data_IF_953695042023
#
_entry.id   IF_953695042023
#
_cell.length_a   1.000
_cell.length_b   1.000
_cell.length_c   1.000
_cell.angle_alpha   90.00
_cell.angle_beta   90.00
_cell.angle_gamma   90.00
#
_symmetry.space_group_name_H-M   'P 1'
#
loop_
_entity.id
_entity.type
_entity.pdbx_description
1 polymer ?
#
# COMPACT_ATOMS: atom_id res chain seq x y z
N UNK A 1 55.59 50.75 2.82
CA UNK A 1 55.15 49.53 3.08
C UNK A 1 53.45 48.87 2.67
N UNK A 2 53.66 47.83 1.72
CA UNK A 2 52.89 47.03 1.52
C UNK A 2 51.75 46.52 2.13
N UNK A 3 50.65 46.31 2.83
CA UNK A 3 49.84 45.09 3.55
C UNK A 3 49.67 44.37 2.59
N UNK A 4 49.97 43.35 3.19
CA UNK A 4 49.73 41.74 2.45
C UNK A 4 48.14 41.82 2.85
N UNK A 5 47.24 41.66 2.40
CA UNK A 5 45.52 41.26 2.40
C UNK A 5 45.51 39.90 1.85
N UNK A 6 45.56 38.92 3.22
CA UNK A 6 45.57 37.75 3.28
C UNK A 6 44.32 37.15 2.51
N UNK A 7 44.17 35.88 1.73
CA UNK A 7 43.05 35.40 0.80
C UNK A 7 42.03 35.09 1.77
N UNK A 8 41.35 35.64 2.91
CA UNK A 8 39.96 35.38 3.80
C UNK A 8 38.57 35.42 3.18
N UNK A 9 39.07 36.52 1.82
CA UNK A 9 37.71 36.44 1.42
C UNK A 9 36.98 35.54 0.68
N UNK A 10 37.34 34.49 0.03
CA UNK A 10 37.25 33.05 -0.36
C UNK A 10 36.92 32.58 0.40
N UNK A 11 37.19 31.85 1.32
CA UNK A 11 36.42 30.77 2.36
C UNK A 11 35.22 31.46 3.67
N UNK A 12 35.39 33.10 3.54
CA UNK A 12 34.13 33.27 3.68
C UNK A 12 32.60 32.72 3.18
N UNK A 13 32.75 33.88 1.34
CA UNK A 13 31.77 33.14 0.33
C UNK A 13 31.40 31.50 0.49
N UNK A 14 32.63 30.62 0.56
CA UNK A 14 31.93 29.23 0.31
C UNK A 14 31.08 28.47 1.70
N UNK A 15 31.69 29.63 2.68
CA UNK A 15 31.14 29.01 4.17
C UNK A 15 29.38 29.13 4.12
N UNK A 16 29.55 30.61 3.23
CA UNK A 16 27.57 31.15 3.38
C UNK A 16 27.35 30.64 2.36
N UNK A 17 27.79 29.94 0.82
CA UNK A 17 27.14 28.87 0.51
C UNK A 17 26.27 27.88 0.76
N UNK A 18 27.34 27.08 1.47
CA UNK A 18 26.96 25.87 2.28
C UNK A 18 26.38 26.13 3.38
N UNK A 19 26.40 27.06 4.06
CA UNK A 19 24.86 27.39 4.75
C UNK A 19 23.92 27.83 4.59
N UNK A 20 23.62 27.99 3.07
CA UNK A 20 22.34 28.48 2.28
C UNK A 20 22.14 27.23 1.77
N UNK A 21 22.98 26.34 1.13
CA UNK A 21 22.65 24.89 1.01
C UNK A 21 22.07 24.22 2.10
N UNK A 22 22.46 24.02 2.97
CA UNK A 22 21.97 23.21 4.08
C UNK A 22 20.85 23.80 5.02
N UNK A 23 20.63 25.29 4.77
CA UNK A 23 19.35 25.70 4.68
C UNK A 23 17.98 25.02 4.44
N UNK A 24 18.34 25.23 2.63
CA UNK A 24 17.54 24.69 1.76
C UNK A 24 17.11 23.35 2.30
N UNK A 25 17.99 22.36 2.48
CA UNK A 25 17.77 21.07 2.53
C UNK A 25 17.20 20.75 3.73
N UNK A 26 17.58 21.27 4.80
CA UNK A 26 16.96 21.36 5.80
C UNK A 26 15.61 22.13 6.18
N UNK A 27 15.25 22.82 5.21
CA UNK A 27 13.57 23.17 4.85
C UNK A 27 12.61 22.21 3.97
N UNK A 28 13.76 21.44 3.46
CA UNK A 28 12.95 20.82 2.85
C UNK A 28 12.56 19.08 3.15
N UNK A 29 13.65 19.13 4.10
CA UNK A 29 13.82 18.05 4.84
C UNK A 29 12.48 18.28 6.01
N UNK A 30 12.41 19.69 7.07
CA UNK A 30 11.39 20.09 7.56
C UNK A 30 9.55 19.80 6.91
N UNK A 31 9.89 20.43 6.12
CA UNK A 31 8.50 20.15 5.29
C UNK A 31 7.85 18.67 5.02
N UNK A 32 8.79 17.98 4.25
CA UNK A 32 8.85 16.77 4.65
C UNK A 32 8.08 16.00 5.98
N UNK A 33 9.01 16.37 7.14
CA UNK A 33 8.75 15.73 8.37
C UNK A 33 7.73 16.47 8.60
N UNK A 34 7.25 17.62 8.76
CA UNK A 34 5.77 18.08 8.87
C UNK A 34 4.61 17.77 8.08
N UNK A 35 4.69 17.50 6.59
CA UNK A 35 3.57 17.19 5.98
C UNK A 35 3.51 15.41 6.08
N UNK A 36 4.48 14.62 7.07
CA UNK A 36 4.31 13.34 7.99
C UNK A 36 3.79 13.78 9.39
N UNK A 37 4.09 15.03 9.69
CA UNK A 37 3.09 15.37 11.46
C UNK A 37 1.96 15.59 11.08
N UNK A 38 0.37 16.13 10.24
CA UNK A 38 0.06 16.42 10.16
C UNK A 38 -1.33 15.65 9.96
N UNK A 39 -0.69 14.44 9.79
CA UNK A 39 -2.13 13.50 9.45
C UNK A 39 -2.34 13.35 10.54
N UNK A 40 -4.03 13.57 11.26
CA UNK A 40 -4.50 12.82 12.23
C UNK A 40 -3.92 11.55 13.01
N UNK A 41 -3.24 11.10 13.25
CA UNK A 41 -2.70 10.09 13.80
C UNK A 41 -3.68 9.35 14.75
N UNK A 42 -4.11 8.45 14.35
CA UNK A 42 -5.28 7.37 14.63
C UNK A 42 -6.33 7.13 14.24
N UNK A 43 -6.91 7.58 12.91
CA UNK A 43 -8.35 7.19 12.59
C UNK A 43 -7.40 5.97 11.84
N UNK A 44 -7.89 4.83 12.13
CA UNK A 44 -7.23 3.23 10.93
C UNK A 44 -8.57 3.67 9.75
N UNK A 45 -8.00 3.92 8.80
CA UNK A 45 -8.57 3.84 7.49
C UNK A 45 -9.14 2.96 6.77
N UNK A 46 -10.39 2.59 6.83
CA UNK A 46 -10.31 1.28 6.36
C UNK A 46 -10.78 1.08 4.93
N UNK A 47 -10.46 0.53 3.91
CA UNK A 47 -11.11 0.20 2.20
C UNK A 47 -12.24 -0.28 2.70
N UNK A 48 -12.61 -1.06 3.28
CA UNK A 48 -13.54 -1.84 3.50
C UNK A 48 -13.90 -2.47 4.61
N UNK A 49 -15.44 -2.09 4.83
CA UNK A 49 -16.33 -2.67 6.07
C UNK A 49 -17.10 -3.15 5.51
N UNK A 50 -17.17 -4.69 5.40
CA UNK A 50 -18.23 -5.69 4.55
C UNK A 50 -18.39 -6.72 5.72
N UNK A 51 -19.94 -7.15 5.49
CA UNK A 51 -20.81 -7.72 6.40
C UNK A 51 -20.05 -9.73 5.76
N UNK A 52 -19.47 -10.69 6.82
CA UNK A 52 -19.35 -11.95 6.69
C UNK A 52 -19.36 -12.13 5.13
N UNK A 53 -18.48 -12.73 4.37
CA UNK A 53 -18.28 -13.31 2.98
C UNK A 53 -19.10 -14.69 3.18
N UNK A 54 -19.56 -14.93 2.16
CA UNK A 54 -20.30 -15.79 1.84
C UNK A 54 -19.53 -16.46 0.42
N UNK A 55 -18.65 -15.81 -0.58
CA UNK A 55 -17.80 -16.10 -1.77
C UNK A 55 -16.50 -15.32 -1.88
N UNK A 56 -15.65 -15.63 -1.98
CA UNK A 56 -14.13 -15.02 -2.29
C UNK A 56 -13.46 -15.96 -3.81
N UNK A 57 -12.94 -14.62 -4.38
CA UNK A 57 -12.24 -15.65 -5.35
C UNK A 57 -11.04 -14.45 -5.39
N UNK A 58 -10.12 -15.10 -6.35
CA UNK A 58 -9.34 -13.95 -6.71
C UNK A 58 -8.23 -14.07 -8.00
N UNK A 59 -7.93 -13.26 -9.20
CA UNK A 59 -7.34 -13.72 -9.93
C UNK A 59 -5.88 -13.13 -10.05
N UNK A 60 -5.02 -14.20 -10.09
CA UNK A 60 -3.69 -13.29 -10.19
C UNK A 60 -3.03 -14.25 -11.57
N UNK A 61 -2.29 -13.43 -12.36
CA UNK A 61 -1.04 -13.60 -13.97
C UNK A 61 -1.79 -14.82 -14.57
N UNK A 62 -3.20 -14.33 -14.33
CA UNK A 62 -4.56 -15.36 -15.42
C UNK A 62 -5.08 -16.57 -14.99
N UNK A 63 -4.61 -16.86 -13.74
CA UNK A 63 -5.51 -17.92 -12.84
C UNK A 63 -6.07 -17.52 -11.73
N UNK A 64 -7.63 -17.99 -11.77
CA UNK A 64 -8.61 -17.89 -11.02
C UNK A 64 -8.34 -19.09 -9.53
N UNK A 65 -8.82 -18.63 -8.33
CA UNK A 65 -9.72 -19.61 -7.64
C UNK A 65 -10.82 -18.97 -6.86
N UNK A 66 -11.84 -20.13 -6.71
CA UNK A 66 -12.86 -19.82 -6.26
C UNK A 66 -13.46 -20.23 -5.13
N UNK A 67 -13.77 -19.75 -3.91
CA UNK A 67 -14.47 -20.57 -3.23
C UNK A 67 -16.07 -19.91 -2.48
N UNK A 68 -16.98 -21.21 -1.73
CA UNK A 68 -18.20 -20.79 -1.26
C UNK A 68 -17.82 -20.83 0.50
N UNK A 69 -18.76 -20.04 1.17
CA UNK A 69 -18.79 -20.67 2.36
C UNK A 69 -20.07 -21.08 2.43
N UNK A 70 -20.40 -22.30 3.00
CA UNK A 70 -21.95 -22.77 3.73
C UNK A 70 -21.18 -23.35 5.14
N UNK A 71 -22.21 -23.11 6.11
CA UNK A 71 -22.27 -23.48 7.41
C UNK A 71 -21.44 -23.50 8.17
N UNK A 72 -20.27 -22.37 7.88
CA UNK A 72 -18.86 -21.35 8.21
C UNK A 72 -18.04 -22.09 7.79
N UNK A 73 -18.29 -23.32 6.52
CA UNK A 73 -17.36 -24.17 6.17
C UNK A 73 -16.49 -23.48 4.77
N UNK A 74 -15.58 -23.39 4.44
CA UNK A 74 -14.87 -23.10 3.26
C UNK A 74 -15.09 -24.17 2.10
N UNK A 75 -15.59 -23.74 0.64
CA UNK A 75 -15.52 -25.28 -0.47
C UNK A 75 -14.68 -24.61 -1.29
N UNK A 76 -13.63 -25.01 -1.76
CA UNK A 76 -12.99 -25.17 -3.02
C UNK A 76 -14.32 -24.93 -4.36
N UNK A 77 -14.55 -24.13 -5.22
CA UNK A 77 -15.99 -24.19 -6.07
C UNK A 77 -15.44 -25.21 -7.16
N UNK A 78 -14.49 -25.26 -7.94
CA UNK A 78 -13.83 -26.36 -8.83
C UNK A 78 -14.11 -27.49 -8.30
N UNK A 79 -13.81 -27.81 -6.71
CA UNK A 79 -14.23 -29.48 -6.43
C UNK A 79 -14.16 -29.28 -5.11
N UNK A 80 -15.59 -29.58 -4.44
CA UNK A 80 -15.70 -29.41 -3.58
C UNK A 80 -15.60 -30.35 -2.57
N UNK A 81 -14.99 -31.51 -3.09
CA UNK A 81 -14.75 -32.54 -2.21
C UNK A 81 -12.93 -32.59 -1.90
N UNK A 82 -12.44 -31.53 -2.66
CA UNK A 82 -11.10 -31.25 -2.47
C UNK A 82 -10.71 -30.73 -0.92
N UNK A 83 -9.84 -31.28 -0.13
CA UNK A 83 -10.05 -30.71 1.39
C UNK A 83 -8.42 -29.27 0.84
N UNK A 84 -9.44 -28.76 1.98
CA UNK A 84 -8.72 -27.30 1.76
C UNK A 84 -8.44 -26.69 3.51
N UNK A 85 -7.15 -26.11 3.27
CA UNK A 85 -7.44 -25.56 4.91
C UNK A 85 -8.13 -24.26 4.87
N UNK A 86 -9.03 -24.84 6.51
CA UNK A 86 -9.46 -23.34 6.47
C UNK A 86 -9.54 -22.32 7.22
N UNK A 87 -8.26 -22.16 7.97
CA UNK A 87 -7.70 -21.16 8.77
C UNK A 87 -7.25 -20.16 7.93
N UNK A 88 -6.32 -20.42 6.48
CA UNK A 88 -5.72 -19.26 5.84
C UNK A 88 -7.38 -18.90 5.19
N UNK A 89 -8.13 -19.51 4.56
CA UNK A 89 -9.36 -18.48 3.66
C UNK A 89 -10.13 -17.55 4.73
N UNK A 90 -10.21 -18.07 6.19
CA UNK A 90 -10.98 -17.32 7.10
C UNK A 90 -10.30 -16.58 6.84
N UNK A 91 -9.23 -16.27 7.76
CA UNK A 91 -8.40 -15.40 7.97
C UNK A 91 -8.30 -14.18 6.46
N UNK A 92 -8.23 -14.57 5.50
CA UNK A 92 -8.38 -14.05 3.83
C UNK A 92 -9.33 -13.27 4.12
N UNK A 93 -10.78 -13.87 4.18
CA UNK A 93 -11.92 -13.39 4.13
C UNK A 93 -12.26 -12.32 5.17
N UNK A 94 -11.51 -12.86 6.64
CA UNK A 94 -11.83 -11.17 7.95
C UNK A 94 -10.52 -10.45 7.11
N UNK A 95 -9.69 -10.37 6.85
CA UNK A 95 -9.11 -9.50 6.22
C UNK A 95 -9.08 -8.19 4.80
N UNK A 96 -10.52 -9.57 4.10
CA UNK A 96 -11.02 -8.75 2.85
C UNK A 96 -12.56 -8.03 3.39
N UNK A 97 -13.03 -8.64 4.59
CA UNK A 97 -14.24 -7.89 4.88
C UNK A 97 -13.84 -6.24 5.70
N UNK A 98 -12.42 -6.28 6.58
CA UNK A 98 -12.13 -5.08 7.37
C UNK A 98 -10.77 -4.86 6.52
N UNK A 99 -10.35 -4.55 5.51
CA UNK A 99 -9.33 -4.51 4.87
C UNK A 99 -8.73 -2.85 4.85
N UNK A 100 -7.61 -2.78 6.12
CA UNK A 100 -7.41 -1.39 6.66
C UNK A 100 -6.08 -1.31 5.65
N UNK A 101 -6.12 0.35 5.07
CA UNK A 101 -4.83 0.54 4.23
C UNK A 101 -3.73 1.53 5.63
N UNK A 102 -2.68 1.32 5.03
CA UNK A 102 -1.52 2.10 5.26
C UNK A 102 -1.62 3.54 5.22
N UNK A 103 -2.20 3.71 4.18
CA UNK A 103 -2.04 5.27 3.48
C UNK A 103 -3.49 5.37 2.75
N UNK A 104 -4.30 6.70 3.14
CA UNK A 104 -5.13 7.27 1.98
C UNK A 104 -4.62 8.40 1.10
N UNK A 105 -4.41 8.13 -0.38
CA UNK A 105 -3.58 9.15 -1.32
C UNK A 105 -4.46 10.42 -1.23
N UNK A 106 -3.91 11.54 -1.32
CA UNK A 106 -5.27 12.34 -1.62
C UNK A 106 -4.52 13.30 -2.88
N UNK A 107 -5.53 13.41 -3.59
CA UNK A 107 -5.26 14.05 -5.09
C UNK A 107 -4.52 13.15 -5.96
N UNK A 108 -4.74 11.75 -6.06
CA UNK A 108 -4.03 11.00 -6.57
C UNK A 108 -4.60 11.10 -8.23
N UNK A 109 -3.60 10.57 -8.86
CA UNK A 109 -4.07 10.57 -10.21
C UNK A 109 -4.75 9.59 -10.97
N UNK A 110 -4.90 9.21 -12.46
CA UNK A 110 -5.46 8.28 -12.55
C UNK A 110 -5.50 6.74 -11.65
N UNK A 111 -5.84 5.55 -12.07
CA UNK A 111 -6.07 4.85 -11.29
C UNK A 111 -4.48 3.68 -12.32
N UNK A 112 -4.58 4.20 -13.65
CA UNK A 112 -3.58 3.43 -14.70
C UNK A 112 -2.37 3.95 -14.13
N UNK A 113 -2.17 4.72 -13.37
CA UNK A 113 -0.49 5.44 -13.12
C UNK A 113 0.28 4.47 -11.75
N UNK A 114 -1.19 3.74 -11.11
CA UNK A 114 -0.79 3.09 -9.75
C UNK A 114 -1.06 1.50 -10.10
N UNK A 115 -1.28 1.15 -11.67
CA UNK A 115 -1.88 -0.17 -11.75
C UNK A 115 -2.85 -0.78 -11.37
N UNK A 116 -3.84 0.08 -11.84
CA UNK A 116 -5.10 -0.38 -10.86
C UNK A 116 -6.02 -0.52 -12.42
N UNK A 117 -5.55 -0.40 -13.14
CA UNK A 117 -6.60 -0.61 -14.56
C UNK A 117 -6.31 -2.13 -14.92
N UNK A 118 -4.80 -2.28 -14.63
CA UNK A 118 -4.31 -4.12 -14.93
C UNK A 118 -3.92 -4.22 -13.50
N UNK A 119 -4.70 -4.85 -12.28
CA UNK A 119 -4.01 -5.10 -11.28
C UNK A 119 -3.02 -6.36 -10.93
N UNK A 120 -2.47 -6.65 -10.51
CA UNK A 120 -1.28 -7.36 -9.93
C UNK A 120 -2.22 -8.87 -9.70
N UNK A 121 -3.24 -8.31 -8.51
CA UNK A 121 -4.51 -9.10 -7.76
C UNK A 121 -5.76 -8.55 -8.06
N UNK A 122 -6.69 -9.34 -8.37
CA UNK A 122 -8.02 -8.49 -8.23
C UNK A 122 -8.60 -10.03 -6.88
N UNK A 123 -9.77 -9.01 -6.48
CA UNK A 123 -9.91 -9.93 -5.10
C UNK A 123 -11.68 -9.53 -5.75
N UNK A 124 -12.59 -10.58 -5.90
CA UNK A 124 -14.05 -10.69 -5.87
C UNK A 124 -14.52 -11.26 -5.20
N UNK A 125 -15.41 -10.69 -3.99
CA UNK A 125 -16.70 -10.50 -3.16
C UNK A 125 -17.64 -10.72 -3.09
N UNK A 126 -18.15 -11.74 -2.43
CA UNK A 126 -19.85 -11.72 -1.87
C UNK A 126 -20.17 -11.76 -0.72
N UNK A 127 -20.51 -10.93 -0.09
CA UNK A 127 -21.44 -10.66 0.80
C UNK A 127 -22.11 -11.71 1.66
N UNK A 128 -22.61 -12.13 2.94
CA UNK A 128 -23.79 -12.86 3.05
C UNK A 128 -24.85 -12.05 2.98
N UNK A 129 -25.20 -10.58 2.74
CA UNK A 129 -26.46 -9.79 2.37
C UNK A 129 -26.25 -9.94 0.89
N UNK A 130 -25.58 -10.64 0.35
CA UNK A 130 -25.56 -10.74 -1.37
C UNK A 130 -24.83 -9.30 -1.90
N UNK A 131 -24.44 -7.99 -1.20
CA UNK A 131 -23.70 -7.56 -2.08
C UNK A 131 -22.16 -7.82 -2.57
N UNK A 132 -21.97 -7.07 -3.70
CA UNK A 132 -20.95 -7.71 -4.30
C UNK A 132 -19.49 -6.56 -4.51
N UNK A 133 -18.30 -7.07 -4.04
CA UNK A 133 -17.03 -5.93 -4.25
C UNK A 133 -15.91 -6.69 -4.92
N UNK A 134 -15.52 -5.71 -5.80
CA UNK A 134 -13.89 -6.00 -5.70
C UNK A 134 -13.11 -5.04 -5.61
N UNK A 135 -11.93 -5.86 -4.86
CA UNK A 135 -10.56 -5.17 -4.53
C UNK A 135 -9.35 -5.47 -5.34
N UNK A 136 -8.96 -4.15 -5.98
CA UNK A 136 -7.92 -4.19 -7.02
C UNK A 136 -6.71 -3.89 -5.95
N UNK A 137 -5.63 -4.49 -6.04
CA UNK A 137 -4.03 -4.21 -5.76
C UNK A 137 -3.22 -4.31 -6.89
N UNK A 138 -2.65 -3.12 -7.28
CA UNK A 138 -1.63 -2.20 -8.36
C UNK A 138 -0.30 -3.27 -8.24
N UNK A 139 0.31 -1.66 -8.73
CA UNK A 139 1.87 -2.05 -8.78
C UNK A 139 2.19 -1.60 -7.04
N UNK A 140 3.31 -2.14 -6.83
CA UNK A 140 4.23 -1.76 -5.86
C UNK A 140 4.57 -0.31 -5.66
N UNK A 141 4.69 0.31 -4.13
CA UNK A 141 4.78 1.23 -3.91
C UNK A 141 6.37 1.91 -3.92
N UNK A 142 6.32 2.30 -4.77
CA UNK A 142 8.32 2.82 -5.17
C UNK A 142 8.72 2.93 -3.66
N UNK A 143 9.69 2.43 -3.51
CA UNK A 143 11.06 2.60 -2.34
C UNK A 143 10.23 2.26 -1.20
N UNK A 144 9.45 0.88 -1.27
CA UNK A 144 8.94 -0.67 -0.02
C UNK A 144 9.53 -1.75 -0.90
N UNK A 145 9.76 -2.39 0.29
CA UNK A 145 9.66 -3.85 -0.01
C UNK A 145 11.36 -4.40 -0.08
N UNK A 146 12.20 -3.29 -0.09
CA UNK A 146 13.90 -2.82 -0.37
C UNK A 146 14.24 -3.21 1.22
N UNK A 147 15.90 -3.28 0.69
CA UNK A 147 16.49 -3.03 2.13
C UNK A 147 17.13 -1.72 2.36
N UNK A 148 16.87 -0.90 3.59
CA UNK A 148 17.23 0.26 3.70
C UNK A 148 18.70 -0.10 3.86
N UNK A 149 19.06 1.78 4.37
CA UNK A 149 20.05 1.81 4.36
C UNK A 149 21.37 1.34 5.38
N UNK A 150 20.22 0.72 6.68
CA UNK A 150 20.70 0.00 7.86
C UNK A 150 20.70 -1.36 7.45
N UNK A 151 20.52 -1.87 5.82
CA UNK A 151 20.50 -3.29 5.60
C UNK A 151 19.46 -3.73 6.39
N UNK A 152 18.03 -3.01 6.80
CA UNK A 152 16.64 -3.42 7.66
C UNK A 152 16.11 -3.88 6.43
N UNK A 153 15.13 -4.47 6.35
CA UNK A 153 13.87 -5.20 5.49
C UNK A 153 12.70 -3.94 5.83
N UNK A 154 12.77 -3.28 4.36
CA UNK A 154 11.58 -2.87 4.48
C UNK A 154 10.25 -3.39 3.96
N UNK A 155 9.26 -3.36 4.74
CA UNK A 155 8.07 -4.27 4.06
C UNK A 155 7.68 -3.20 2.95
N UNK A 156 7.03 -4.24 2.31
CA UNK A 156 6.75 -3.98 0.81
C UNK A 156 4.86 -3.49 0.69
N UNK A 157 4.43 -2.56 0.21
CA UNK A 157 3.39 -1.50 0.31
C UNK A 157 2.91 -1.92 -1.36
N UNK A 158 1.45 -1.96 -1.59
CA UNK A 158 0.98 -2.11 -2.74
C UNK A 158 -0.23 -0.77 -2.99
N UNK A 159 -0.32 -0.04 -4.28
CA UNK A 159 -1.53 0.28 -4.01
C UNK A 159 -2.96 -0.36 -4.46
N UNK A 160 -3.75 0.00 -3.79
CA UNK A 160 -5.43 -0.70 -3.91
C UNK A 160 -6.50 0.43 -4.03
N UNK A 161 -7.63 -0.17 -4.48
CA UNK A 161 -8.72 0.58 -4.58
C UNK A 161 -9.61 -0.28 -4.45
N UNK A 162 -11.10 0.01 -4.37
CA UNK A 162 -12.49 -0.47 -4.63
C UNK A 162 -12.51 -0.54 -5.87
N UNK A 163 -13.05 -1.36 -6.67
CA UNK A 163 -13.55 -1.29 -8.75
C UNK A 163 -14.65 -0.42 -8.41
N UNK A 164 -14.70 1.14 -9.33
CA UNK A 164 -15.76 1.90 -9.64
C UNK A 164 -15.48 3.02 -8.38
N UNK A 165 -14.17 3.09 -7.34
CA UNK A 165 -13.73 3.97 -6.41
C UNK A 165 -12.86 4.81 -7.11
N UNK A 166 -12.74 6.43 -7.14
CA UNK A 166 -11.84 7.62 -7.57
C UNK A 166 -10.87 6.87 -6.39
N UNK A 167 -10.70 6.24 -4.93
CA UNK A 167 -10.11 6.53 -3.82
C UNK A 167 -8.69 5.55 -3.81
N UNK A 168 -7.92 6.07 -3.81
CA UNK A 168 -6.52 5.45 -3.68
C UNK A 168 -5.99 4.84 -2.50
N UNK A 169 -5.39 3.90 -2.52
CA UNK A 169 -4.83 3.52 -0.76
C UNK A 169 -3.73 2.92 -0.99
N UNK A 170 -2.66 3.05 -0.04
CA UNK A 170 -1.69 1.78 0.40
C UNK A 170 -1.67 0.97 1.53
N UNK A 171 -1.88 -0.51 1.12
CA UNK A 171 -1.72 -1.55 1.72
C UNK A 171 -0.64 -2.26 1.83
N UNK A 172 -0.31 -3.12 3.01
CA UNK A 172 0.47 -4.24 3.14
C UNK A 172 0.92 -5.09 2.39
N UNK A 173 1.98 -6.05 1.83
CA UNK A 173 2.25 -7.42 1.14
C UNK A 173 1.36 -8.59 1.20
N UNK A 174 0.31 -8.59 2.44
CA UNK A 174 -0.49 -10.06 2.69
C UNK A 174 -0.95 -10.46 1.62
N UNK A 175 -1.98 -8.86 1.23
CA UNK A 175 -2.79 -10.01 -0.30
C UNK A 175 -2.30 -10.73 -1.27
N UNK A 176 -1.18 -9.80 -1.52
CA UNK A 176 -0.19 -10.47 -2.69
C UNK A 176 0.30 -11.40 -2.60
N UNK A 177 0.96 -11.68 -1.10
CA UNK A 177 1.46 -12.85 -0.63
C UNK A 177 0.55 -14.38 -0.83
N UNK A 178 -0.64 -13.79 -0.07
CA UNK A 178 -1.26 -14.63 -0.07
C UNK A 178 -1.91 -15.25 -1.56
N UNK A 179 -2.39 -14.45 -2.52
CA UNK A 179 -2.72 -15.09 -3.79
C UNK A 179 -1.81 -15.71 -4.55
N UNK A 180 -0.44 -15.66 -4.13
CA UNK A 180 0.33 -15.95 -4.33
C UNK A 180 0.74 -17.91 -4.28
N UNK A 181 0.23 -18.18 -3.41
CA UNK A 181 0.29 -19.85 -2.68
C UNK A 181 -0.70 -20.24 -3.31
#
# INVERSE_FOLDING_TARGET
>A
MKKRIRPMVPALGALVLLCAAYGIIARQQGRNAESQALSPENASVYITDLPELSSLSWTKDGKSLSFTREGGTWYYKGDTDCPIRQYPLTTLSDTLSHLKAERKLEGADSPEAYGLDNPSVRFDTVSSDGSSHSILVGSQVPGTGGSGPDGSQLPAQYYAAMNGDNQIYTIGSYLTETAAK
#
